data_IF_998748100606
#
_entry.id   IF_998748100606
#
_cell.length_a   1.000
_cell.length_b   1.000
_cell.length_c   1.000
_cell.angle_alpha   90.00
_cell.angle_beta   90.00
_cell.angle_gamma   90.00
#
_symmetry.space_group_name_H-M   'P 1'
#
loop_
_entity.id
_entity.type
_entity.pdbx_description
1 polymer ?
#
# COMPACT_ATOMS: atom_id res chain seq x y z
N UNK A 1 -13.52 2.82 -8.46
CA UNK A 1 -14.63 2.01 -7.49
C UNK A 1 -14.03 0.38 -7.17
N UNK A 2 -12.97 0.28 -6.87
CA UNK A 2 -12.52 -1.30 -6.69
C UNK A 2 -13.88 -2.58 -6.45
N UNK A 3 -13.23 -3.32 -6.79
CA UNK A 3 -13.97 -5.08 -7.05
C UNK A 3 -14.81 -5.24 -5.79
N UNK A 4 -15.91 -5.60 -5.69
CA UNK A 4 -16.82 -6.35 -4.63
C UNK A 4 -15.77 -7.69 -4.33
N UNK A 5 -15.24 -8.43 -5.16
CA UNK A 5 -14.36 -9.32 -4.76
C UNK A 5 -13.56 -9.00 -3.83
N UNK A 6 -13.43 -10.12 -2.77
CA UNK A 6 -12.70 -10.19 -2.24
C UNK A 6 -11.19 -10.50 -2.49
N UNK A 7 -10.14 -9.88 -2.12
CA UNK A 7 -8.88 -9.84 -2.98
C UNK A 7 -8.31 -11.53 -3.13
N UNK A 8 -8.00 -12.04 -3.57
CA UNK A 8 -7.41 -13.27 -3.67
C UNK A 8 -5.65 -13.94 -3.38
N UNK A 9 -5.48 -14.28 -2.55
CA UNK A 9 -4.10 -14.75 -2.12
C UNK A 9 -3.20 -14.21 -3.49
N UNK A 10 -3.01 -15.04 -4.73
CA UNK A 10 -2.52 -14.64 -5.61
C UNK A 10 -2.09 -13.16 -6.12
N UNK A 11 -3.49 -12.07 -5.84
CA UNK A 11 -3.59 -10.27 -6.18
C UNK A 11 -2.76 -10.00 -5.04
N UNK A 12 -2.95 -9.88 -4.26
CA UNK A 12 -2.18 -9.18 -2.81
C UNK A 12 -1.03 -9.12 -3.30
N UNK A 13 0.38 -9.75 -3.61
CA UNK A 13 1.59 -8.31 -4.42
C UNK A 13 1.03 -7.12 -4.98
N UNK A 14 0.39 -7.65 -5.98
CA UNK A 14 -0.02 -6.12 -6.60
C UNK A 14 -0.56 -4.99 -6.03
N UNK A 15 -1.30 -5.33 -5.35
CA UNK A 15 -2.06 -4.90 -4.30
C UNK A 15 -1.35 -3.83 -3.34
N UNK A 16 -0.03 -4.17 -2.57
CA UNK A 16 1.25 -3.92 -2.27
C UNK A 16 1.83 -3.03 -2.45
N UNK A 17 2.06 -3.21 -4.28
CA UNK A 17 3.75 -2.63 -4.79
C UNK A 17 3.74 -1.17 -4.90
N UNK A 18 4.31 -0.64 -4.01
CA UNK A 18 4.52 1.01 -4.37
C UNK A 18 5.53 1.38 -5.39
N UNK A 19 5.05 2.39 -6.15
CA UNK A 19 6.18 3.01 -7.31
C UNK A 19 6.31 4.50 -7.28
N UNK A 20 7.88 4.75 -7.59
CA UNK A 20 8.00 6.47 -8.12
C UNK A 20 6.68 6.71 -8.88
N UNK A 21 6.06 7.87 -8.92
CA UNK A 21 5.65 7.98 -9.75
C UNK A 21 6.35 8.67 -10.91
N UNK A 22 7.13 9.66 -10.56
CA UNK A 22 7.46 10.64 -11.21
C UNK A 22 8.53 9.49 -12.21
N UNK A 23 9.23 8.41 -12.12
CA UNK A 23 9.98 7.34 -12.71
C UNK A 23 9.76 6.35 -12.80
N UNK A 24 8.24 6.10 -12.40
CA UNK A 24 7.63 4.34 -12.64
C UNK A 24 8.35 3.41 -12.48
N UNK A 25 9.38 4.15 -11.41
CA UNK A 25 10.11 2.36 -10.94
C UNK A 25 9.37 1.85 -9.99
N UNK A 26 9.85 0.55 -9.50
CA UNK A 26 9.19 -0.14 -8.22
C UNK A 26 10.12 0.86 -7.03
N UNK A 27 9.33 1.32 -6.15
CA UNK A 27 10.29 1.72 -4.53
C UNK A 27 10.25 0.59 -3.70
N UNK A 28 8.82 0.05 -3.57
CA UNK A 28 8.99 -1.09 -2.37
C UNK A 28 7.36 -1.79 -2.29
N UNK A 29 7.15 -2.37 -1.06
CA UNK A 29 5.57 -2.58 -0.45
C UNK A 29 5.41 -1.73 0.46
N UNK A 30 4.31 -2.13 0.48
CA UNK A 30 2.81 -1.26 2.09
C UNK A 30 3.99 -2.81 2.40
N UNK A 31 3.94 -2.25 4.08
CA UNK A 31 4.04 -3.04 5.14
C UNK A 31 2.90 -3.03 6.13
N UNK A 32 2.31 -1.37 5.77
CA UNK A 32 1.39 -1.28 6.97
C UNK A 32 0.72 0.07 6.44
N UNK A 33 -0.80 0.03 6.63
CA UNK A 33 -1.87 1.11 6.02
C UNK A 33 -2.91 1.30 7.17
N UNK A 34 -2.96 2.70 7.03
CA UNK A 34 -4.27 3.67 7.83
C UNK A 34 -4.85 4.55 6.91
N UNK A 35 -5.78 5.19 7.64
CA UNK A 35 -6.70 6.53 6.60
C UNK A 35 -5.38 7.50 6.04
N UNK A 36 -4.47 7.84 7.30
CA UNK A 36 -3.82 9.12 7.20
C UNK A 36 -2.75 8.65 6.94
N UNK A 37 -2.46 7.34 6.81
CA UNK A 37 -0.71 7.26 6.29
C UNK A 37 -0.06 5.82 6.45
N UNK A 38 1.09 5.37 5.60
CA UNK A 38 1.10 3.80 6.05
C UNK A 38 2.85 3.89 5.97
N UNK A 39 2.56 2.58 6.10
CA UNK A 39 4.87 2.15 6.31
C UNK A 39 4.91 1.32 4.63
N UNK A 40 6.09 1.97 4.18
CA UNK A 40 6.98 1.22 3.19
C UNK A 40 7.89 0.54 3.81
N UNK A 41 8.01 -0.64 3.06
CA UNK A 41 9.93 -1.43 3.11
C UNK A 41 9.97 -1.36 1.71
N UNK A 42 11.12 -1.20 1.94
CA UNK A 42 12.23 -0.40 0.75
C UNK A 42 13.26 -1.43 0.79
N UNK A 43 14.36 -1.34 -0.36
CA UNK A 43 15.52 -1.72 -0.01
C UNK A 43 16.69 -0.49 0.05
N UNK A 44 16.40 0.92 -0.31
CA UNK A 44 16.83 2.10 -0.14
C UNK A 44 16.13 2.72 1.09
N UNK A 45 17.06 3.64 1.68
CA UNK A 45 16.39 4.63 3.00
C UNK A 45 16.06 5.57 2.20
N UNK A 46 14.78 6.36 2.81
CA UNK A 46 13.94 7.46 2.19
C UNK A 46 14.50 8.63 3.10
N UNK A 47 14.72 9.44 2.49
CA UNK A 47 14.99 11.06 2.73
C UNK A 47 13.71 11.18 4.25
N UNK A 48 14.19 11.47 5.21
CA UNK A 48 13.42 12.36 6.64
C UNK A 48 12.86 13.52 6.07
N UNK A 49 11.65 14.21 6.03
CA UNK A 49 10.22 15.45 6.03
C UNK A 49 10.43 15.61 4.12
N UNK A 50 11.11 14.62 3.79
CA UNK A 50 11.27 14.35 2.16
C UNK A 50 9.28 14.38 1.76
N UNK A 51 9.01 14.95 1.08
CA UNK A 51 7.56 15.05 0.11
C UNK A 51 7.88 13.84 -0.94
N UNK A 52 7.13 12.67 -1.48
CA UNK A 52 7.30 11.52 -2.07
C UNK A 52 5.78 11.79 -3.06
N UNK A 53 6.13 11.38 -4.44
CA UNK A 53 5.03 11.19 -5.45
C UNK A 53 5.06 9.78 -5.75
N UNK A 54 3.84 9.20 -5.32
CA UNK A 54 4.03 7.59 -5.33
C UNK A 54 2.59 7.29 -5.95
N UNK A 55 2.98 5.73 -6.52
CA UNK A 55 1.54 4.94 -7.15
C UNK A 55 1.34 4.03 -6.91
N UNK A 56 0.18 3.39 -6.05
CA UNK A 56 -0.19 2.23 -5.86
C UNK A 56 -1.02 1.76 -7.27
N UNK A 57 -0.83 0.63 -7.40
CA UNK A 57 -1.46 -0.25 -8.68
C UNK A 57 -2.23 -1.53 -8.18
N UNK A 58 -3.71 -1.17 -8.39
CA UNK A 58 -4.30 -2.23 -8.12
C UNK A 58 -5.33 -2.96 -8.77
N UNK A 59 -5.74 -3.86 -9.16
CA UNK A 59 -6.61 -4.69 -10.10
C UNK A 59 -8.20 -4.25 -10.30
N UNK A 60 -8.72 -3.44 -10.74
CA UNK A 60 -10.02 -2.87 -10.85
C UNK A 60 -10.67 -4.13 -11.44
N UNK A 61 -11.88 -3.72 -11.47
CA UNK A 61 -13.45 -4.40 -11.59
C UNK A 61 -13.27 -4.95 -12.94
N UNK A 62 -12.68 -4.47 -14.02
CA UNK A 62 -12.56 -5.00 -15.57
C UNK A 62 -11.60 -5.74 -15.34
N UNK A 63 -10.82 -5.70 -14.27
CA UNK A 63 -9.18 -6.78 -14.32
C UNK A 63 -8.18 -6.07 -15.16
N UNK A 64 -8.72 -4.26 -15.44
CA UNK A 64 -7.95 -3.42 -15.76
C UNK A 64 -7.02 -3.14 -14.56
N UNK A 65 -5.43 -2.18 -14.46
CA UNK A 65 -5.14 -2.06 -13.72
C UNK A 65 -5.28 -0.24 -13.38
N UNK A 66 -5.99 -0.56 -12.21
CA UNK A 66 -6.18 1.31 -11.47
C UNK A 66 -5.12 1.64 -10.92
N UNK A 67 -4.67 2.36 -10.95
CA UNK A 67 -3.14 3.31 -10.18
C UNK A 67 -4.05 4.41 -8.86
N UNK A 68 -3.91 4.44 -8.11
CA UNK A 68 -4.14 5.19 -6.87
C UNK A 68 -2.67 6.01 -6.37
N UNK A 69 -3.07 7.32 -7.02
CA UNK A 69 -1.75 8.36 -6.92
C UNK A 69 -1.42 8.75 -5.18
N UNK A 70 -0.77 8.84 -4.48
CA UNK A 70 -0.58 9.80 -3.23
C UNK A 70 0.52 10.44 -3.12
N UNK A 71 0.36 11.47 -2.33
CA UNK A 71 1.52 12.33 -2.16
C UNK A 71 1.56 11.99 -0.79
N UNK A 72 2.56 12.03 -0.22
CA UNK A 72 3.22 11.23 0.96
C UNK A 72 4.02 12.07 1.52
N UNK A 73 4.41 12.45 2.38
CA UNK A 73 5.95 13.10 3.09
C UNK A 73 6.45 11.86 4.74
N UNK A 74 7.23 12.04 3.85
CA UNK A 74 8.40 10.69 5.08
C UNK A 74 8.58 11.46 6.48
N UNK A 75 8.43 10.27 7.78
CA UNK A 75 8.40 10.71 9.15
C UNK A 75 9.87 10.48 9.54
N UNK A 76 9.55 9.12 9.38
CA UNK A 76 10.83 8.34 9.51
C UNK A 76 11.32 7.14 8.72
N UNK A 77 12.89 6.21 9.18
CA UNK A 77 13.22 5.92 8.18
C UNK A 77 14.34 4.91 9.04
N UNK A 78 14.01 3.58 9.08
CA UNK A 78 15.35 2.83 9.72
C UNK A 78 15.21 1.41 9.23
N UNK A 79 16.69 1.15 8.86
CA UNK A 79 16.69 -0.57 8.71
C UNK A 79 16.17 -1.37 9.35
N UNK A 80 15.23 -2.24 8.77
CA UNK A 80 14.77 -3.61 9.07
C UNK A 80 15.89 -4.60 9.69
N UNK A 81 15.02 -5.47 10.66
CA UNK A 81 16.06 -6.62 10.99
C UNK A 81 16.34 -7.57 9.95
N UNK A 82 16.00 -7.48 8.58
CA UNK A 82 16.42 -7.78 7.51
C UNK A 82 17.61 -7.06 6.72
N UNK A 83 18.66 -7.65 6.39
CA UNK A 83 19.89 -6.31 6.27
C UNK A 83 19.51 -5.95 4.85
N UNK A 84 19.55 -4.74 4.44
CA UNK A 84 19.49 -3.94 3.08
C UNK A 84 18.04 -3.08 3.27
N UNK A 85 17.22 -3.68 3.74
CA UNK A 85 15.87 -3.05 4.26
C UNK A 85 15.33 -2.68 5.10
N UNK A 86 14.69 -1.51 4.52
CA UNK A 86 14.15 -0.41 5.48
C UNK A 86 12.51 -0.44 6.01
N UNK A 87 12.30 -0.17 7.10
CA UNK A 87 10.96 0.02 7.20
C UNK A 87 11.10 2.03 6.98
N UNK A 88 10.16 2.41 6.39
CA UNK A 88 9.65 4.03 6.00
C UNK A 88 8.02 4.32 6.63
N UNK A 89 8.32 4.98 7.70
CA UNK A 89 6.61 5.81 7.85
C UNK A 89 6.28 6.71 6.80
N UNK A 90 5.84 7.22 6.29
CA UNK A 90 4.39 8.06 5.74
C UNK A 90 3.20 8.74 6.55
N UNK A 91 3.55 10.04 6.38
CA UNK A 91 1.69 10.50 6.62
C UNK A 91 1.56 11.28 4.77
N UNK A 92 0.24 11.14 4.87
CA UNK A 92 -0.30 11.44 3.43
C UNK A 92 -0.74 13.00 3.41
N UNK A 93 -0.19 13.51 2.49
CA UNK A 93 -0.79 15.04 2.41
C UNK A 93 -1.85 15.26 1.46
N UNK A 94 -2.42 14.31 1.06
CA UNK A 94 -3.08 14.13 0.22
C UNK A 94 -3.62 12.66 0.31
N UNK A 95 -5.24 12.47 0.94
CA UNK A 95 -5.94 11.09 1.01
C UNK A 95 -6.90 10.97 0.05
N UNK A 96 -6.66 9.85 -1.00
CA UNK A 96 -7.69 10.22 -2.09
C UNK A 96 -8.83 9.00 -1.92
N UNK A 97 -9.66 9.27 -2.49
CA UNK A 97 -10.60 8.20 -1.88
C UNK A 97 -10.32 6.72 -2.36
N UNK A 98 -9.87 6.72 -3.30
CA UNK A 98 -9.37 5.28 -3.62
C UNK A 98 -8.41 4.88 -2.63
N UNK A 99 -7.21 5.34 -2.18
CA UNK A 99 -6.76 5.06 -0.80
C UNK A 99 -7.57 4.56 0.23
N UNK A 100 -8.85 5.44 0.56
CA UNK A 100 -9.65 4.78 1.44
C UNK A 100 -10.25 3.28 1.31
N UNK A 101 -10.38 3.28 -0.03
CA UNK A 101 -11.35 1.86 -0.49
C UNK A 101 -9.62 0.91 -0.81
N UNK A 102 -8.69 1.74 -0.96
CA UNK A 102 -7.72 0.43 -1.02
C UNK A 102 -7.64 -0.26 0.54
N UNK A 103 -7.20 0.79 1.82
CA UNK A 103 -7.37 0.13 3.24
C UNK A 103 -8.92 -0.63 3.87
N UNK A 104 -9.66 -0.45 2.93
CA UNK A 104 -11.08 -1.28 3.48
C UNK A 104 -10.69 -2.62 3.20
N UNK A 105 -9.83 -2.63 1.40
CA UNK A 105 -9.94 -4.27 0.78
C UNK A 105 -9.28 -4.51 1.76
N UNK A 106 -8.00 -4.33 2.09
CA UNK A 106 -6.54 -5.13 2.60
C UNK A 106 -7.10 -5.20 3.98
N UNK A 107 -7.43 -4.34 4.59
CA UNK A 107 -8.84 -4.92 6.02
C UNK A 107 -9.36 -5.91 6.06
N UNK A 108 -10.26 -6.07 5.16
CA UNK A 108 -11.19 -7.31 4.90
C UNK A 108 -10.66 -8.45 4.57
N UNK A 109 -9.74 -8.22 3.57
CA UNK A 109 -8.35 -9.50 3.19
C UNK A 109 -7.99 -9.88 4.34
N UNK A 110 -7.09 -9.00 5.00
CA UNK A 110 -6.36 -9.88 6.17
C UNK A 110 -7.47 -10.01 7.90
N UNK A 111 -8.63 -9.92 7.82
CA UNK A 111 -9.47 -10.31 8.68
C UNK A 111 -9.93 -11.76 9.10
N UNK A 112 -9.75 -12.06 9.66
CA UNK A 112 -10.27 -13.74 10.15
C UNK A 112 -11.90 -13.34 10.44
N UNK A 113 -12.52 -14.22 9.26
CA UNK A 113 -13.98 -14.56 10.01
C UNK A 113 -14.00 -15.90 9.89
N UNK A 114 -14.64 -16.54 11.26
CA UNK A 114 -15.37 -17.57 11.77
C UNK A 114 -15.74 -18.09 10.81
N UNK A 115 -15.69 -19.57 9.82
CA UNK A 115 -16.11 -19.95 9.35
C UNK A 115 -17.69 -20.31 9.63
N UNK A 116 -19.00 -19.95 9.12
CA UNK A 116 -19.78 -20.67 9.54
C UNK A 116 -20.14 -21.80 9.59
N UNK A 117 -19.50 -23.12 10.43
CA UNK A 117 -19.37 -24.05 10.63
C UNK A 117 -21.08 -24.35 10.81
N UNK A 118 -21.37 -24.54 9.06
CA UNK A 118 -22.80 -25.69 8.94
C UNK A 118 -23.19 -26.22 9.91
N UNK A 119 -24.03 -26.44 10.85
CA UNK A 119 -24.42 -27.38 12.20
C UNK A 119 -25.33 -28.22 11.11
#
# INVERSE_FOLDING_TARGET
MFTDRRIERHQLPCFLKVFNRLTDRPIGYLGNVSEDGFMLISQLPMLIGADFELRLQVPGRDGQLQSIEITASCRWCHEDVTPHHYDTGFVLLRSPPEYRELVTALRTYFSFYPLQTSA
#
